data_IF_191757036071
#
_entry.id   IF_191757036071
#
_cell.length_a   1.000
_cell.length_b   1.000
_cell.length_c   1.000
_cell.angle_alpha   90.00
_cell.angle_beta   90.00
_cell.angle_gamma   90.00
#
_symmetry.space_group_name_H-M   'P 1'
#
loop_
_entity.id
_entity.type
_entity.pdbx_description
1 polymer ?
#
# COMPACT_ATOMS: atom_id res chain seq x y z
N UNK A 1 20.00 15.11 73.50
CA UNK A 1 19.31 16.43 73.28
C UNK A 1 20.76 16.40 72.00
N UNK A 2 20.42 17.97 71.35
CA UNK A 2 21.16 18.39 70.03
C UNK A 2 21.07 16.64 69.33
N UNK A 3 20.63 16.55 68.00
CA UNK A 3 20.47 17.39 66.88
C UNK A 3 20.54 16.80 65.84
N UNK A 4 20.17 17.00 64.71
CA UNK A 4 19.86 17.28 63.47
C UNK A 4 20.92 16.58 62.38
N UNK A 5 19.99 16.43 60.86
CA UNK A 5 20.70 16.01 59.67
C UNK A 5 21.23 14.27 59.27
N UNK A 6 19.94 13.61 59.71
CA UNK A 6 19.85 12.17 58.39
C UNK A 6 18.21 12.64 58.20
N UNK A 7 17.71 13.60 57.85
CA UNK A 7 16.31 13.33 56.79
C UNK A 7 16.48 13.74 55.36
N UNK A 8 18.39 13.67 55.09
CA UNK A 8 17.96 14.06 53.14
C UNK A 8 18.44 13.31 52.13
N UNK A 9 18.12 11.69 52.42
CA UNK A 9 19.24 10.95 51.83
C UNK A 9 18.14 10.14 51.00
N UNK A 10 16.90 9.48 52.09
CA UNK A 10 15.79 8.50 51.51
C UNK A 10 14.80 9.10 50.88
N UNK A 11 14.47 10.16 50.99
CA UNK A 11 13.04 10.88 50.30
C UNK A 11 13.10 11.69 48.72
N UNK A 12 14.64 11.63 48.59
CA UNK A 12 15.26 12.01 46.82
C UNK A 12 14.67 10.90 45.67
N UNK A 13 15.21 9.66 46.29
CA UNK A 13 15.27 8.79 45.41
C UNK A 13 13.93 7.65 45.26
N UNK A 14 12.73 8.63 45.83
CA UNK A 14 11.63 7.83 45.51
C UNK A 14 10.58 8.87 44.85
N UNK A 15 11.11 10.16 44.24
CA UNK A 15 10.62 10.85 43.40
C UNK A 15 11.68 10.98 42.13
N UNK A 16 12.31 10.23 42.00
CA UNK A 16 13.04 9.92 40.53
C UNK A 16 12.54 8.82 39.76
N UNK A 17 11.94 7.78 40.07
CA UNK A 17 10.89 6.85 39.34
C UNK A 17 9.78 7.86 38.95
N UNK A 18 9.88 7.84 37.97
CA UNK A 18 8.48 8.40 36.91
C UNK A 18 7.47 9.71 37.60
N UNK A 19 8.02 10.85 37.09
CA UNK A 19 7.80 12.17 37.30
C UNK A 19 6.53 11.91 36.25
N UNK A 20 5.29 13.05 36.98
CA UNK A 20 4.15 13.69 35.98
C UNK A 20 4.77 13.89 34.87
N UNK A 21 3.11 13.11 33.84
CA UNK A 21 2.62 14.38 33.16
C UNK A 21 1.16 13.18 32.75
N UNK A 22 0.28 13.63 33.26
CA UNK A 22 -1.15 13.10 32.17
C UNK A 22 -0.81 13.67 30.93
N UNK A 23 -0.97 13.09 29.85
CA UNK A 23 -1.51 13.34 28.45
C UNK A 23 -2.30 12.05 28.14
N UNK A 24 -3.29 12.33 28.31
CA UNK A 24 -4.75 11.98 27.84
C UNK A 24 -5.08 13.04 26.98
N UNK A 25 -5.61 13.08 25.50
CA UNK A 25 -5.60 11.66 24.53
C UNK A 25 -6.16 12.33 22.97
N UNK A 26 -5.14 12.00 22.36
CA UNK A 26 -5.24 11.54 20.62
C UNK A 26 -4.25 10.20 20.43
N UNK A 27 -4.21 9.36 20.18
CA UNK A 27 -3.59 8.17 19.36
C UNK A 27 -3.80 8.36 17.67
N UNK A 28 -3.21 9.74 16.74
CA UNK A 28 -3.18 9.33 15.46
C UNK A 28 -2.43 8.62 15.01
N UNK A 29 -1.61 8.17 16.21
CA UNK A 29 -0.36 7.44 15.58
C UNK A 29 -0.54 5.99 15.30
N UNK A 30 -1.14 5.27 16.47
CA UNK A 30 -0.99 3.60 15.83
C UNK A 30 -2.26 3.41 15.16
N UNK A 31 -3.14 4.07 14.13
CA UNK A 31 -3.98 4.06 13.35
C UNK A 31 -2.98 4.01 12.15
N UNK A 32 -2.38 5.30 12.47
CA UNK A 32 -0.93 5.29 11.37
C UNK A 32 -0.09 4.24 11.17
N UNK A 33 0.35 3.72 11.87
CA UNK A 33 1.30 2.18 11.93
C UNK A 33 0.58 1.10 11.64
N UNK A 34 -0.51 0.71 11.94
CA UNK A 34 -1.06 -0.33 11.81
C UNK A 34 -2.22 -0.06 10.21
N UNK A 35 -2.18 0.66 9.71
CA UNK A 35 -2.13 1.18 8.61
C UNK A 35 -0.98 0.68 7.37
N UNK A 36 0.11 1.04 8.25
CA UNK A 36 1.26 1.07 7.20
C UNK A 36 1.75 -0.74 7.12
N UNK A 37 1.23 -1.01 8.42
CA UNK A 37 1.49 -2.82 8.66
C UNK A 37 1.00 -3.65 7.74
N UNK A 38 -0.13 -3.19 7.50
CA UNK A 38 -1.47 -3.83 6.78
C UNK A 38 -1.15 -3.54 5.31
N UNK A 39 -0.80 -2.15 4.96
CA UNK A 39 -0.17 -2.00 3.51
C UNK A 39 0.84 -3.50 3.52
N UNK A 40 1.93 -2.73 3.87
CA UNK A 40 3.28 -3.85 3.79
C UNK A 40 2.62 -5.23 3.56
N UNK A 41 1.89 -5.88 4.83
CA UNK A 41 1.34 -7.38 4.42
C UNK A 41 1.34 -7.21 2.76
N UNK A 42 0.48 -6.70 2.74
CA UNK A 42 -0.52 -6.85 1.33
C UNK A 42 0.68 -6.48 0.32
N UNK A 43 1.21 -5.95 0.33
CA UNK A 43 2.41 -5.86 -1.02
C UNK A 43 3.07 -7.21 -1.02
N UNK A 44 3.79 -7.33 0.51
CA UNK A 44 4.33 -8.86 0.28
C UNK A 44 3.57 -9.94 -0.47
N UNK A 45 2.37 -9.70 0.27
CA UNK A 45 2.05 -11.34 -0.39
C UNK A 45 1.36 -11.35 -1.84
N UNK A 46 1.25 -9.82 -3.15
CA UNK A 46 0.96 -9.45 -4.22
C UNK A 46 2.48 -9.71 -4.96
N UNK A 47 4.03 -9.52 -4.14
CA UNK A 47 5.36 -9.68 -4.51
C UNK A 47 5.54 -11.28 -4.53
N UNK A 48 5.38 -11.95 -3.46
CA UNK A 48 5.46 -13.21 -3.37
C UNK A 48 4.37 -14.05 -4.52
N UNK A 49 3.22 -14.01 -4.63
CA UNK A 49 2.26 -14.24 -5.94
C UNK A 49 3.12 -14.41 -7.49
N UNK A 50 3.58 -13.34 -7.67
CA UNK A 50 4.82 -12.84 -8.63
C UNK A 50 5.96 -13.59 -8.45
N UNK A 51 6.25 -13.96 -7.29
CA UNK A 51 7.50 -14.56 -7.44
C UNK A 51 6.75 -16.74 -7.31
N UNK A 52 6.10 -16.73 -6.97
CA UNK A 52 5.54 -18.07 -6.97
C UNK A 52 5.02 -18.71 -8.74
N UNK A 53 4.24 -17.50 -9.44
CA UNK A 53 4.09 -18.53 -10.34
C UNK A 53 4.80 -16.67 -11.77
N UNK A 54 6.17 -16.16 -11.53
CA UNK A 54 6.25 -15.17 -12.60
C UNK A 54 6.50 -15.73 -14.18
N UNK A 55 5.26 -16.47 -14.31
CA UNK A 55 4.78 -16.70 -16.11
C UNK A 55 3.52 -16.52 -16.23
N UNK A 56 3.07 -15.95 -15.20
CA UNK A 56 1.28 -16.25 -14.91
C UNK A 56 1.09 -14.38 -14.78
N UNK A 57 0.51 -14.34 -16.29
CA UNK A 57 -0.39 -12.91 -16.20
C UNK A 57 -0.75 -12.18 -15.60
N UNK A 58 -1.70 -12.69 -15.14
CA UNK A 58 -3.02 -12.49 -14.29
C UNK A 58 -2.40 -12.39 -12.91
N UNK A 59 -1.45 -12.73 -12.36
CA UNK A 59 -0.65 -12.22 -10.94
C UNK A 59 -0.27 -10.98 -11.11
N UNK A 60 0.94 -10.82 -12.73
CA UNK A 60 1.11 -9.33 -12.50
C UNK A 60 0.23 -8.54 -12.69
N UNK A 61 -1.26 -8.58 -13.25
CA UNK A 61 -2.01 -7.80 -13.14
C UNK A 61 -2.97 -7.70 -11.92
N UNK A 62 -2.69 -8.71 -11.40
CA UNK A 62 -3.53 -8.55 -9.70
C UNK A 62 -3.18 -7.47 -8.80
N UNK A 63 -1.07 -7.73 -9.12
CA UNK A 63 0.08 -6.77 -8.52
C UNK A 63 -0.21 -5.59 -8.76
N UNK A 64 -0.47 -4.87 -9.82
CA UNK A 64 -0.51 -3.65 -10.33
C UNK A 64 -2.01 -3.43 -9.94
N UNK A 65 -3.23 -3.91 -9.57
CA UNK A 65 -4.07 -3.11 -9.37
C UNK A 65 -3.89 -2.76 -7.37
N UNK A 66 -2.96 -3.99 -7.00
CA UNK A 66 -3.04 -3.18 -5.95
C UNK A 66 -2.21 -2.02 -5.96
N UNK A 67 -1.01 -1.69 -6.67
CA UNK A 67 -0.27 -0.28 -6.55
C UNK A 67 -1.13 0.61 -7.06
N UNK A 68 -2.14 0.35 -7.23
CA UNK A 68 -3.04 1.64 -8.04
C UNK A 68 -4.30 2.24 -6.77
N UNK A 69 -4.82 1.55 -6.41
CA UNK A 69 -5.76 1.33 -4.85
C UNK A 69 -4.84 1.24 -3.56
N UNK A 70 -3.86 1.09 -3.09
CA UNK A 70 -3.16 1.01 -2.17
C UNK A 70 -2.31 2.59 -2.15
N UNK A 71 -1.79 2.87 -3.01
CA UNK A 71 -0.96 4.25 -2.76
C UNK A 71 -0.97 5.18 -3.73
N UNK A 72 -1.33 4.69 -5.10
CA UNK A 72 -1.61 5.67 -6.32
C UNK A 72 -0.39 5.56 -7.08
N UNK A 73 0.62 4.52 -6.70
CA UNK A 73 2.42 3.94 -7.30
C UNK A 73 1.58 3.83 -9.27
N UNK A 74 1.57 4.53 -9.41
CA UNK A 74 0.80 4.23 -11.24
C UNK A 74 2.04 4.03 -11.55
N UNK A 75 3.33 4.04 -11.76
CA UNK A 75 4.30 3.79 -12.24
C UNK A 75 4.54 2.30 -12.11
N UNK A 76 4.28 2.08 -10.90
CA UNK A 76 4.79 0.37 -10.87
C UNK A 76 3.73 -0.56 -11.18
N UNK A 77 2.29 0.18 -11.09
CA UNK A 77 1.37 -0.39 -11.43
C UNK A 77 1.57 -0.79 -13.18
N UNK A 78 1.56 0.38 -14.04
CA UNK A 78 1.82 -0.22 -15.25
C UNK A 78 3.30 -1.04 -15.41
N UNK A 79 4.57 -0.34 -15.01
CA UNK A 79 5.27 -1.77 -14.89
C UNK A 79 4.92 -3.21 -14.90
N UNK A 80 3.91 -3.54 -13.30
CA UNK A 80 3.37 -4.66 -13.51
C UNK A 80 2.65 -5.27 -14.39
N UNK A 81 1.42 -4.09 -15.35
CA UNK A 81 0.73 -5.01 -15.87
C UNK A 81 1.42 -5.05 -17.75
N UNK A 82 2.57 -4.19 -17.35
CA UNK A 82 3.34 -4.41 -18.68
C UNK A 82 3.87 -5.54 -18.71
N UNK A 83 4.49 -6.26 -17.45
CA UNK A 83 5.33 -7.36 -17.64
C UNK A 83 3.98 -8.56 -17.86
N UNK A 84 3.04 -8.04 -17.40
CA UNK A 84 1.70 -9.60 -17.94
C UNK A 84 1.38 -9.31 -19.03
N UNK A 85 1.10 -8.24 -19.50
CA UNK A 85 1.06 -8.19 -21.33
C UNK A 85 2.08 -8.99 -21.92
N UNK A 86 3.49 -8.84 -21.53
CA UNK A 86 4.77 -9.29 -22.17
C UNK A 86 4.37 -10.85 -21.88
N UNK A 87 4.20 -11.53 -20.85
CA UNK A 87 3.93 -12.66 -20.62
C UNK A 87 2.09 -13.29 -21.77
N UNK A 88 1.34 -12.60 -21.31
CA UNK A 88 0.29 -12.67 -22.14
C UNK A 88 -0.16 -10.83 -22.77
N UNK A 89 -0.46 -11.21 -24.50
CA UNK A 89 -0.78 -9.70 -25.12
C UNK A 89 -2.09 -9.85 -24.99
N UNK A 90 -2.94 -10.86 -24.93
CA UNK A 90 -4.50 -10.85 -25.00
C UNK A 90 -4.88 -11.19 -23.38
N UNK A 91 -4.25 -11.22 -22.47
CA UNK A 91 -4.98 -10.90 -20.93
C UNK A 91 -6.15 -9.62 -20.91
N UNK A 92 -7.45 -9.58 -21.27
CA UNK A 92 -8.02 -8.62 -21.46
C UNK A 92 -7.74 -7.38 -19.66
N UNK A 93 -7.86 -8.58 -18.58
CA UNK A 93 -7.55 -7.70 -17.74
C UNK A 93 -6.14 -6.98 -18.00
N UNK A 94 -5.20 -7.39 -18.07
CA UNK A 94 -4.18 -6.67 -17.90
C UNK A 94 -4.63 -5.22 -18.78
N UNK A 95 -5.12 -5.06 -19.41
CA UNK A 95 -5.53 -4.10 -20.49
C UNK A 95 -6.27 -3.02 -19.74
N UNK A 96 -7.41 -4.07 -18.70
CA UNK A 96 -7.98 -3.25 -18.28
C UNK A 96 -7.39 -2.60 -17.10
N UNK A 97 -6.52 -2.92 -16.47
CA UNK A 97 -5.99 -2.77 -15.11
C UNK A 97 -5.16 -1.58 -15.76
N UNK A 98 -3.94 -1.78 -17.06
CA UNK A 98 -3.46 -1.19 -17.57
C UNK A 98 -4.50 0.55 -18.32
N UNK A 99 -5.55 0.45 -18.47
CA UNK A 99 -6.27 1.58 -19.04
C UNK A 99 -6.45 2.36 -17.53
N UNK A 100 -7.03 1.52 -16.53
CA UNK A 100 -7.43 2.46 -15.52
C UNK A 100 -6.10 3.18 -14.68
N UNK A 101 -4.92 2.43 -14.84
CA UNK A 101 -4.22 2.89 -13.81
C UNK A 101 -3.38 4.04 -15.31
N UNK A 102 -3.47 4.26 -16.62
CA UNK A 102 -3.44 5.58 -17.24
C UNK A 102 -4.23 6.48 -17.01
N UNK A 103 -5.78 6.31 -17.05
CA UNK A 103 -6.84 7.09 -16.07
C UNK A 103 -6.22 8.05 -15.67
N UNK A 104 -6.02 7.66 -14.36
CA UNK A 104 -5.76 7.99 -12.55
C UNK A 104 -4.61 9.25 -13.09
N UNK A 105 -3.51 8.53 -14.01
CA UNK A 105 -2.56 9.16 -14.51
C UNK A 105 -2.81 10.93 -15.52
N UNK A 106 -3.93 10.69 -15.64
CA UNK A 106 -4.82 11.38 -16.50
C UNK A 106 -4.51 11.23 -18.12
N UNK A 107 -3.93 10.19 -18.30
CA UNK A 107 -3.18 10.20 -19.56
C UNK A 107 -4.49 9.43 -20.60
N UNK A 108 -5.61 10.23 -20.75
CA UNK A 108 -6.57 9.48 -21.00
C UNK A 108 -6.76 9.20 -22.91
N UNK A 109 -5.73 9.57 -23.45
CA UNK A 109 -6.07 8.74 -24.98
C UNK A 109 -5.50 7.60 -25.04
N UNK A 110 -4.70 7.12 -24.19
CA UNK A 110 -4.21 6.16 -23.92
C UNK A 110 -4.79 5.03 -22.84
N UNK A 111 -5.54 5.91 -22.13
CA UNK A 111 -5.98 5.08 -21.30
C UNK A 111 -7.43 4.23 -21.99
N UNK A 112 -8.13 4.72 -22.87
CA UNK A 112 -9.10 4.94 -23.51
C UNK A 112 -8.81 3.60 -24.71
N UNK A 113 -7.33 3.93 -25.12
CA UNK A 113 -6.86 2.53 -26.05
C UNK A 113 -6.62 1.07 -25.32
N UNK A 114 -6.41 1.13 -24.35
CA UNK A 114 -6.08 0.26 -23.45
C UNK A 114 -7.80 -0.52 -22.88
N UNK A 115 -8.70 0.51 -22.79
CA UNK A 115 -9.70 -0.19 -22.75
C UNK A 115 -10.46 -0.78 -23.32
N UNK A 116 -10.55 -0.30 -24.97
CA UNK A 116 -10.92 -0.52 -26.05
C UNK A 116 -10.52 -2.09 -26.58
N UNK A 117 -9.13 -2.07 -25.96
CA UNK A 117 -8.69 -3.37 -26.46
C UNK A 117 -8.92 -4.29 -25.30
N UNK A 118 -9.28 -4.25 -24.46
CA UNK A 118 -9.38 -5.10 -23.11
C UNK A 118 -11.48 -5.49 -23.20
N UNK A 119 -12.14 -4.61 -23.83
CA UNK A 119 -13.43 -4.73 -24.48
C UNK A 119 -13.47 -5.55 -25.49
N UNK A 120 -12.34 -5.25 -26.68
CA UNK A 120 -12.24 -6.14 -27.86
C UNK A 120 -11.73 -7.54 -27.30
N UNK A 121 -11.01 -7.84 -26.40
CA UNK A 121 -10.38 -9.09 -26.00
C UNK A 121 -12.32 -10.48 -25.63
N UNK A 122 -12.21 -9.26 -24.49
CA UNK A 122 -13.25 -9.91 -23.17
C UNK A 122 -14.60 -8.38 -23.25
N UNK A 123 -15.69 -9.07 -23.84
CA UNK A 123 -16.91 -7.86 -23.81
C UNK A 123 -17.85 -7.28 -22.57
N UNK A 124 -16.72 -8.63 -21.33
CA UNK A 124 -17.46 -8.36 -20.19
C UNK A 124 -17.03 -7.11 -19.60
N UNK A 125 -15.93 -6.72 -20.31
CA UNK A 125 -15.14 -5.22 -19.66
C UNK A 125 -15.98 -4.17 -20.38
N UNK A 126 -16.06 -3.01 -19.57
CA UNK A 126 -16.92 -1.79 -19.76
C UNK A 126 -15.92 -0.97 -20.75
N UNK A 127 -17.03 -1.32 -22.26
CA UNK A 127 -16.70 -0.11 -22.95
C UNK A 127 -16.77 1.29 -22.22
N UNK A 128 -15.41 1.98 -21.66
CA UNK A 128 -15.94 3.29 -21.75
C UNK A 128 -15.56 4.47 -22.79
N UNK A 129 -16.95 5.13 -23.32
CA UNK A 129 -16.67 6.06 -24.14
C UNK A 129 -16.14 6.96 -24.08
#
# INVERSE_FOLDING_TARGET
MRGSFLCSAVLVTLFFLCGCVVQNPILPEQNSTRFAERVNASQIYYDRMVQDDPRNATAWCIRGMYYIDAFGQYEKALQSCDRGLGLDPENAVCWYSKGITLHNMKRFGEAKTCLDRANRIDPTFPAQV
#
